data_IF_786970070109
#
_entry.id   IF_786970070109
#
_cell.length_a   1.000
_cell.length_b   1.000
_cell.length_c   1.000
_cell.angle_alpha   90.00
_cell.angle_beta   90.00
_cell.angle_gamma   90.00
#
_symmetry.space_group_name_H-M   'P 1'
#
loop_
_entity.id
_entity.type
_entity.pdbx_description
1 polymer ?
#
# COMPACT_ATOMS: atom_id res chain seq x y z
N UNK A 1 -12.17 -8.17 -13.40
CA UNK A 1 -12.37 -6.96 -12.92
C UNK A 1 -13.70 -6.97 -11.29
N UNK A 2 -14.31 -8.14 -11.59
CA UNK A 2 -15.46 -8.61 -10.75
C UNK A 2 -14.37 -8.92 -9.31
N UNK A 3 -13.72 -10.24 -9.83
CA UNK A 3 -12.81 -11.11 -9.09
C UNK A 3 -12.31 -10.25 -8.21
N UNK A 4 -11.70 -9.57 -8.45
CA UNK A 4 -10.72 -7.95 -7.46
C UNK A 4 -11.43 -7.58 -6.41
N UNK A 5 -12.50 -7.06 -6.79
CA UNK A 5 -13.95 -6.80 -5.92
C UNK A 5 -14.18 -7.48 -4.99
N UNK A 6 -13.92 -9.24 -5.28
CA UNK A 6 -14.51 -10.52 -3.89
C UNK A 6 -13.19 -10.16 -3.28
N UNK A 7 -12.25 -10.44 -3.72
CA UNK A 7 -10.97 -10.58 -3.01
C UNK A 7 -10.85 -9.72 -1.68
N UNK A 8 -11.41 -8.03 -2.11
CA UNK A 8 -10.95 -7.08 -1.26
C UNK A 8 -12.56 -7.38 -0.49
N UNK A 9 -13.14 -8.25 -0.53
CA UNK A 9 -14.43 -7.90 0.51
C UNK A 9 -13.97 -8.57 1.60
N UNK A 10 -14.39 -8.74 2.77
CA UNK A 10 -14.34 -8.88 3.71
C UNK A 10 -14.66 -10.78 4.50
N UNK A 11 -15.05 -11.07 3.11
CA UNK A 11 -15.91 -12.24 3.07
C UNK A 11 -14.43 -13.46 2.29
N UNK A 12 -13.70 -12.75 1.76
CA UNK A 12 -12.78 -13.73 0.48
C UNK A 12 -13.21 -14.20 -0.62
N UNK A 13 -12.46 -14.39 -1.51
CA UNK A 13 -12.96 -15.17 -2.35
C UNK A 13 -13.42 -16.52 -2.55
N UNK A 14 -14.46 -17.29 -3.35
CA UNK A 14 -15.07 -18.80 -3.28
C UNK A 14 -14.43 -19.36 -4.67
N UNK A 15 -12.96 -20.19 -4.50
CA UNK A 15 -12.75 -21.31 -5.03
C UNK A 15 -13.51 -22.32 -5.24
N UNK A 16 -13.65 -22.41 -6.77
CA UNK A 16 -14.33 -24.03 -6.96
C UNK A 16 -13.22 -24.87 -7.11
N UNK A 17 -12.80 -25.67 -6.01
CA UNK A 17 -11.73 -26.71 -6.14
C UNK A 17 -12.89 -28.10 -6.94
N UNK A 18 -11.82 -28.36 -7.90
CA UNK A 18 -12.58 -29.65 -8.90
C UNK A 18 -12.61 -30.78 -7.21
N UNK A 19 -13.46 -31.48 -7.41
CA UNK A 19 -14.45 -32.87 -6.35
C UNK A 19 -14.19 -32.38 -4.66
N UNK A 20 -14.25 -31.25 -4.88
CA UNK A 20 -14.71 -30.63 -3.23
C UNK A 20 -15.75 -29.37 -3.69
N UNK A 21 -16.88 -29.75 -3.62
CA UNK A 21 -18.23 -28.58 -3.76
C UNK A 21 -18.19 -28.47 -2.15
N UNK A 22 -18.74 -27.09 -2.32
CA UNK A 22 -18.59 -26.32 -0.78
C UNK A 22 -17.43 -26.09 -0.26
N UNK A 23 -16.46 -26.50 -0.73
CA UNK A 23 -14.94 -25.65 -0.40
C UNK A 23 -14.29 -24.68 0.28
N UNK A 24 -14.48 -23.93 1.05
CA UNK A 24 -13.61 -22.82 1.26
C UNK A 24 -12.37 -22.36 1.58
N UNK A 25 -11.43 -21.46 0.46
CA UNK A 25 -10.33 -21.48 1.00
C UNK A 25 -9.94 -20.08 1.02
N UNK A 26 -9.67 -19.44 2.49
CA UNK A 26 -8.90 -18.38 3.03
C UNK A 26 -7.71 -18.24 2.52
N UNK A 27 -7.80 -17.45 1.47
CA UNK A 27 -5.73 -17.13 1.56
C UNK A 27 -5.77 -15.63 1.87
N UNK A 28 -4.71 -15.43 2.82
CA UNK A 28 -4.10 -14.38 3.10
C UNK A 28 -2.83 -13.89 2.09
N UNK A 29 -2.37 -12.60 1.60
CA UNK A 29 -0.79 -12.52 0.90
C UNK A 29 -0.13 -12.05 2.18
N UNK A 30 0.56 -12.75 2.77
CA UNK A 30 1.56 -12.62 4.13
C UNK A 30 2.50 -11.63 3.79
N UNK A 31 3.23 -11.92 2.57
CA UNK A 31 4.83 -10.83 1.99
C UNK A 31 4.77 -10.84 0.88
N UNK A 32 4.76 -9.39 0.35
CA UNK A 32 5.57 -9.19 -1.31
C UNK A 32 6.97 -8.93 -1.05
N UNK A 33 7.40 -9.92 -1.36
CA UNK A 33 8.87 -9.60 -2.31
C UNK A 33 9.11 -9.01 -3.37
N UNK A 34 9.66 -8.20 -3.34
CA UNK A 34 9.85 -7.14 -4.80
C UNK A 34 11.40 -6.39 -4.22
N UNK A 35 12.09 -5.91 -5.44
CA UNK A 35 12.86 -4.86 -5.23
C UNK A 35 12.34 -3.44 -4.92
N UNK A 36 12.94 -2.59 -4.51
CA UNK A 36 12.64 -1.25 -4.35
C UNK A 36 11.29 -0.70 -5.15
N UNK A 37 11.82 -0.72 -6.19
CA UNK A 37 10.82 0.27 -7.34
C UNK A 37 9.66 -1.09 -7.55
N UNK A 38 9.42 -2.09 -8.05
CA UNK A 38 8.61 -2.85 -7.87
C UNK A 38 7.92 -3.01 -6.76
N UNK A 39 8.45 -2.48 -5.15
CA UNK A 39 7.86 -2.61 -4.32
C UNK A 39 6.86 -1.44 -4.37
N UNK A 40 7.67 -0.28 -4.93
CA UNK A 40 6.64 0.98 -4.36
C UNK A 40 5.37 1.52 -5.61
N UNK A 41 6.06 0.43 -7.17
CA UNK A 41 5.30 0.57 -8.18
C UNK A 41 3.58 -0.27 -7.54
N UNK A 42 3.68 -1.93 -7.56
CA UNK A 42 2.75 -2.36 -6.69
C UNK A 42 2.20 -1.67 -5.65
N UNK A 43 3.10 -1.02 -4.32
CA UNK A 43 2.64 -0.30 -3.50
C UNK A 43 1.33 1.43 -4.08
N UNK A 44 1.44 1.49 -5.48
CA UNK A 44 1.35 2.71 -5.72
C UNK A 44 1.93 3.72 -5.27
N UNK A 45 3.10 3.72 -5.01
CA UNK A 45 3.70 4.84 -4.28
C UNK A 45 4.21 5.46 -5.59
N UNK A 46 4.80 6.70 -5.22
CA UNK A 46 6.10 7.12 -6.03
C UNK A 46 7.54 6.78 -6.07
N UNK A 47 8.42 7.01 -6.92
CA UNK A 47 10.01 6.66 -7.10
C UNK A 47 10.75 6.78 -5.81
N UNK A 48 11.49 5.88 -5.31
CA UNK A 48 12.40 6.32 -4.54
C UNK A 48 13.25 7.55 -4.44
N UNK A 49 13.32 8.48 -5.91
CA UNK A 49 13.61 10.18 -5.19
C UNK A 49 12.62 11.37 -5.04
N UNK A 50 10.96 10.15 -4.48
CA UNK A 50 9.91 10.90 -3.69
C UNK A 50 10.91 11.48 -2.46
N UNK A 51 10.27 12.76 -2.06
CA UNK A 51 10.20 13.49 -0.55
C UNK A 51 10.31 12.60 0.23
N UNK A 52 9.58 11.68 0.41
CA UNK A 52 9.03 10.87 1.00
C UNK A 52 8.91 9.20 0.61
N UNK A 53 10.11 8.75 0.29
CA UNK A 53 10.37 7.36 0.21
C UNK A 53 9.97 6.28 0.69
N UNK A 54 10.19 6.40 1.98
CA UNK A 54 9.78 5.02 3.14
C UNK A 54 8.32 4.56 2.64
N UNK A 55 8.19 2.98 2.46
CA UNK A 55 6.49 3.15 2.51
C UNK A 55 5.67 2.73 3.81
N UNK A 56 6.60 2.42 4.90
CA UNK A 56 6.44 2.44 6.48
C UNK A 56 6.29 3.51 7.21
N UNK A 57 7.36 4.27 6.68
CA UNK A 57 6.71 5.72 7.90
C UNK A 57 7.37 6.97 6.51
N UNK A 58 6.59 8.19 6.93
CA UNK A 58 6.33 9.26 6.24
C UNK A 58 7.69 10.27 6.43
N UNK A 59 8.98 9.59 6.90
CA UNK A 59 10.02 9.95 6.72
C UNK A 59 10.55 10.78 5.50
N UNK A 60 11.16 12.19 5.55
CA UNK A 60 11.63 12.80 4.75
C UNK A 60 12.92 12.73 4.56
N UNK A 61 13.74 12.73 3.15
CA UNK A 61 15.14 12.62 2.57
C UNK A 61 15.89 13.83 3.50
N UNK A 62 16.01 14.52 4.14
CA UNK A 62 16.66 15.62 4.68
C UNK A 62 16.20 15.48 6.41
N UNK A 63 15.66 14.32 6.90
CA UNK A 63 15.13 14.15 8.17
C UNK A 63 15.90 12.81 8.74
N UNK A 64 16.71 11.82 7.96
CA UNK A 64 17.11 10.47 7.84
C UNK A 64 18.35 10.73 8.77
N UNK A 65 19.19 12.39 8.86
CA UNK A 65 19.75 12.83 9.46
C UNK A 65 20.18 12.95 10.71
N UNK A 66 18.75 12.96 11.40
CA UNK A 66 18.49 13.45 12.93
C UNK A 66 17.37 12.57 13.37
N UNK A 67 16.10 12.37 12.62
CA UNK A 67 15.27 10.94 13.43
C UNK A 67 15.61 9.59 13.30
N UNK A 68 16.34 8.94 14.34
CA UNK A 68 17.10 7.68 14.71
C UNK A 68 16.37 7.03 15.19
N UNK A 69 15.37 6.73 15.98
CA UNK A 69 14.46 6.48 16.59
C UNK A 69 13.12 6.10 16.07
N UNK A 70 12.66 4.79 16.32
CA UNK A 70 11.15 4.48 15.72
C UNK A 70 10.27 5.60 16.04
N UNK A 71 10.39 6.15 17.52
CA UNK A 71 9.64 6.77 17.94
C UNK A 71 9.42 8.40 17.30
N UNK A 72 10.97 8.38 16.90
CA UNK A 72 11.07 9.90 15.87
C UNK A 72 9.87 9.95 15.10
N UNK A 73 9.47 9.23 14.37
CA UNK A 73 8.76 8.62 13.13
C UNK A 73 7.62 8.66 12.61
N UNK A 74 6.84 9.73 12.39
CA UNK A 74 5.42 9.11 11.68
C UNK A 74 4.99 7.69 11.06
N UNK A 75 4.89 7.22 11.37
CA UNK A 75 4.30 5.29 10.38
C UNK A 75 3.26 5.76 9.52
N UNK A 76 3.10 5.30 8.89
CA UNK A 76 2.04 5.12 7.52
C UNK A 76 1.04 4.29 8.43
N UNK A 77 0.13 4.93 8.58
CA UNK A 77 -1.03 3.71 9.06
C UNK A 77 -2.48 3.90 7.81
N UNK A 78 -3.04 3.05 7.93
CA UNK A 78 -4.48 3.21 7.27
C UNK A 78 -5.05 4.65 7.47
N UNK A 79 -5.43 5.05 8.60
CA UNK A 79 -5.86 6.50 8.22
C UNK A 79 -5.37 7.50 7.33
N UNK A 80 -3.85 7.79 7.75
CA UNK A 80 -2.75 8.60 6.83
C UNK A 80 -2.89 8.30 5.47
N UNK A 81 -2.41 6.79 5.52
CA UNK A 81 -2.99 6.80 3.39
C UNK A 81 -3.85 6.65 2.94
N UNK A 82 -5.57 6.59 3.40
CA UNK A 82 -6.37 6.58 2.86
C UNK A 82 -6.50 8.07 2.78
N UNK A 83 -6.37 9.42 3.69
CA UNK A 83 -6.22 10.32 3.49
C UNK A 83 -4.91 11.16 2.46
N UNK A 84 -4.10 10.12 1.97
CA UNK A 84 -2.87 10.48 1.13
C UNK A 84 -3.90 10.07 -0.16
N UNK A 85 -4.29 8.75 -0.44
CA UNK A 85 -4.81 8.39 -1.41
C UNK A 85 -5.79 9.81 -1.64
N UNK A 86 -7.19 9.90 -1.04
CA UNK A 86 -8.25 10.87 -1.13
C UNK A 86 -7.33 12.24 -1.84
N UNK A 87 -6.44 12.61 -1.16
CA UNK A 87 -6.45 13.95 -1.37
C UNK A 87 -4.68 13.80 -2.78
N UNK A 88 -4.51 12.74 -3.34
CA UNK A 88 -4.14 12.54 -4.57
C UNK A 88 -5.13 12.01 -5.59
N UNK A 89 -6.30 11.92 -5.26
CA UNK A 89 -7.15 11.41 -6.64
C UNK A 89 -7.98 13.31 -6.86
N UNK A 90 -8.07 13.81 -6.29
CA UNK A 90 -8.61 14.94 -6.01
C UNK A 90 -7.42 16.20 -6.52
N UNK A 91 -6.54 16.27 -6.72
CA UNK A 91 -5.64 17.04 -7.00
C UNK A 91 -4.24 16.42 -7.64
N UNK A 92 -3.85 16.21 -8.81
CA UNK A 92 -2.25 15.88 -8.97
C UNK A 92 -1.20 16.32 -8.56
N UNK A 93 -1.54 18.06 -8.25
CA UNK A 93 -0.23 18.49 -7.79
C UNK A 93 -0.12 18.09 -6.00
N UNK A 94 -1.11 17.18 -5.60
CA UNK A 94 -0.64 16.51 -4.51
C UNK A 94 0.13 15.90 -4.48
N UNK A 95 0.03 14.20 -5.35
CA UNK A 95 1.02 13.08 -5.59
C UNK A 95 2.66 13.29 -4.65
N UNK A 96 3.13 14.60 -5.15
CA UNK A 96 4.47 14.97 -4.58
C UNK A 96 4.51 15.16 -3.29
N UNK A 97 3.56 15.36 -2.83
CA UNK A 97 3.49 15.62 -1.36
C UNK A 97 3.12 14.25 -0.57
N UNK A 98 2.11 13.86 -0.86
CA UNK A 98 1.38 12.22 -0.38
C UNK A 98 2.75 10.97 -0.45
N UNK A 99 3.05 11.53 -2.18
CA UNK A 99 3.88 10.26 -2.57
C UNK A 99 3.20 9.30 -3.25
N UNK A 100 1.87 9.24 -3.00
CA UNK A 100 0.36 7.95 -3.70
C UNK A 100 0.31 8.88 -4.59
N UNK A 101 0.75 7.60 -5.78
CA UNK A 101 -0.32 7.69 -6.82
C UNK A 101 -1.25 6.86 -7.21
N UNK A 102 -1.49 6.06 -6.38
CA UNK A 102 -3.20 5.31 -6.34
C UNK A 102 -3.48 4.83 -5.45
N UNK A 103 -4.73 4.36 -5.38
CA UNK A 103 -4.87 3.28 -3.83
C UNK A 103 -4.50 1.62 -4.90
N UNK A 104 -3.74 1.16 -3.77
CA UNK A 104 -3.28 -0.43 -3.96
C UNK A 104 -3.95 -0.76 -2.68
N UNK A 105 -4.21 -2.07 -3.00
CA UNK A 105 -4.68 -3.13 -2.37
C UNK A 105 -3.82 -3.96 -1.22
N UNK A 106 -2.45 -3.51 -1.83
CA UNK A 106 -1.23 -4.16 -0.82
C UNK A 106 -0.70 -3.13 -0.21
N UNK A 107 -1.85 -1.84 0.40
CA UNK A 107 -0.96 -1.28 1.77
C UNK A 107 -2.38 -0.93 2.37
#
# INVERSE_FOLDING_TARGET
>A
MFELHELESKNGMLLDVADLADFRIRGTLVSVCADTKGAHEIGGFMSLSAKKFCRLCLIEHPEINFKRRIDDLVLRDRDNYDEAVVASNSDVNEIPKTEVKYSSLLN
#
